data_IF_138983673217
#
_entry.id   IF_138983673217
#
_cell.length_a   1.000
_cell.length_b   1.000
_cell.length_c   1.000
_cell.angle_alpha   90.00
_cell.angle_beta   90.00
_cell.angle_gamma   90.00
#
_symmetry.space_group_name_H-M   'P 1'
#
loop_
_entity.id
_entity.type
_entity.pdbx_description
1 polymer ?
#
# COMPACT_ATOMS: atom_id res chain seq x y z
N UNK A 1 1.21 -9.43 1.55
CA UNK A 1 1.19 -8.14 0.68
C UNK A 1 0.05 -7.41 1.54
N UNK A 2 -1.19 -7.38 1.56
CA UNK A 2 -2.04 -7.03 2.49
C UNK A 2 -1.80 -6.09 3.74
N UNK A 3 -0.53 -6.82 4.36
CA UNK A 3 -0.39 -5.93 5.52
C UNK A 3 0.20 -5.02 5.25
N UNK A 4 1.34 -4.80 4.11
CA UNK A 4 2.53 -3.87 3.72
C UNK A 4 1.32 -2.99 2.91
N UNK A 5 0.38 -3.11 2.51
CA UNK A 5 -0.20 -2.48 1.68
C UNK A 5 -1.04 -1.46 2.55
N UNK A 6 -1.86 -2.15 3.45
CA UNK A 6 -2.48 -1.23 4.52
C UNK A 6 -2.07 -0.16 5.60
N UNK A 7 -0.60 -1.18 5.34
CA UNK A 7 0.05 -0.18 6.93
C UNK A 7 0.97 1.21 5.99
N UNK A 8 1.02 0.91 4.34
CA UNK A 8 2.01 1.99 3.44
C UNK A 8 0.16 2.80 3.19
N UNK A 9 -0.54 2.30 2.80
CA UNK A 9 -1.60 3.39 3.19
C UNK A 9 -2.33 4.15 3.59
N UNK A 10 -2.41 3.38 4.95
CA UNK A 10 -2.04 4.19 6.23
C UNK A 10 -1.15 5.27 6.84
N UNK A 11 0.21 4.96 6.65
CA UNK A 11 1.18 5.62 6.53
C UNK A 11 1.02 7.39 5.57
N UNK A 12 0.90 6.76 4.92
CA UNK A 12 0.36 7.24 3.60
C UNK A 12 -0.79 8.85 4.37
N UNK A 13 -2.11 8.54 4.53
CA UNK A 13 -3.39 8.74 4.93
C UNK A 13 -2.68 9.87 6.31
N UNK A 14 -1.85 8.85 7.15
CA UNK A 14 -1.53 9.67 8.53
C UNK A 14 -0.15 10.98 8.48
N UNK A 15 0.12 11.24 7.44
CA UNK A 15 1.33 11.77 6.87
C UNK A 15 1.46 13.40 7.51
N UNK A 16 0.26 13.91 7.31
CA UNK A 16 0.17 15.28 7.96
C UNK A 16 -0.05 15.32 9.18
N UNK A 17 -0.52 14.57 10.06
CA UNK A 17 -0.69 14.07 11.20
C UNK A 17 0.85 13.45 11.99
N UNK A 18 1.86 12.77 11.19
CA UNK A 18 3.05 12.63 11.36
C UNK A 18 3.87 13.71 11.38
N UNK A 19 4.00 14.58 10.34
CA UNK A 19 4.91 15.74 10.16
C UNK A 19 4.73 16.80 11.78
N UNK A 20 3.34 17.02 11.90
CA UNK A 20 2.42 17.71 12.94
C UNK A 20 3.45 16.86 14.40
N UNK A 21 3.35 16.04 14.47
CA UNK A 21 3.97 14.99 15.76
C UNK A 21 5.36 15.16 15.78
N UNK A 22 6.05 15.04 14.86
CA UNK A 22 7.32 15.21 14.27
C UNK A 22 7.79 16.91 15.06
N UNK A 23 7.12 17.73 14.30
CA UNK A 23 7.23 19.10 14.19
C UNK A 23 7.32 19.64 15.89
N UNK A 24 6.78 18.40 16.99
CA UNK A 24 6.98 19.22 18.41
C UNK A 24 8.40 18.81 19.21
N UNK A 25 9.04 19.41 20.01
CA UNK A 25 10.22 19.10 20.40
C UNK A 25 10.74 18.35 21.48
N UNK A 26 9.38 17.52 21.87
CA UNK A 26 9.81 16.14 22.36
C UNK A 26 9.94 15.43 21.72
N UNK A 27 9.65 15.52 20.46
CA UNK A 27 10.22 14.30 19.56
C UNK A 27 11.27 14.47 18.22
N UNK A 28 12.36 15.38 19.09
CA UNK A 28 13.27 15.90 17.95
C UNK A 28 14.53 14.69 17.80
N UNK A 29 14.13 13.60 18.64
CA UNK A 29 15.15 12.96 18.38
C UNK A 29 14.21 11.25 17.04
N UNK A 30 12.72 11.02 17.04
CA UNK A 30 12.14 10.88 15.89
C UNK A 30 12.28 11.49 14.86
N UNK A 31 12.63 13.25 14.84
CA UNK A 31 12.13 14.14 13.86
C UNK A 31 13.71 13.78 12.96
N UNK A 32 14.23 13.16 13.15
CA UNK A 32 15.56 12.94 12.70
C UNK A 32 15.48 11.41 11.60
N UNK A 33 14.42 10.83 11.99
CA UNK A 33 13.97 9.76 10.95
C UNK A 33 13.12 10.16 10.32
N UNK A 34 12.49 11.36 9.91
CA UNK A 34 11.39 12.06 8.96
C UNK A 34 12.19 11.62 7.50
N UNK A 35 11.31 10.68 6.97
CA UNK A 35 10.93 10.55 5.45
C UNK A 35 10.84 12.15 4.61
N UNK A 36 11.99 11.78 3.43
CA UNK A 36 11.64 13.39 2.55
C UNK A 36 10.88 12.70 2.13
N UNK A 37 10.55 13.97 1.06
CA UNK A 37 9.35 14.26 0.13
C UNK A 37 9.75 13.10 -0.86
N UNK A 38 10.80 12.67 -1.42
CA UNK A 38 10.92 12.00 -2.23
C UNK A 38 10.84 9.98 -1.98
N UNK A 39 11.11 9.94 -0.50
CA UNK A 39 10.51 8.53 0.61
C UNK A 39 9.15 8.91 0.50
N UNK A 40 8.53 10.18 0.82
CA UNK A 40 6.67 9.74 0.25
C UNK A 40 6.12 9.33 -0.93
N UNK A 41 6.88 10.28 -1.75
CA UNK A 41 6.83 9.68 -3.27
C UNK A 41 6.64 8.23 -3.62
N UNK A 42 7.65 7.83 -2.85
CA UNK A 42 7.99 6.16 -3.72
C UNK A 42 7.09 5.46 -2.82
N UNK A 43 6.99 5.55 -1.72
CA UNK A 43 5.97 4.98 -0.71
C UNK A 43 4.71 5.02 -1.08
N UNK A 44 3.92 6.38 -2.11
CA UNK A 44 2.60 6.10 -2.82
C UNK A 44 2.67 5.40 -3.71
N UNK A 45 3.54 5.28 -4.50
CA UNK A 45 4.02 4.45 -5.96
C UNK A 45 3.53 2.82 -5.34
N UNK A 46 4.43 2.60 -3.92
CA UNK A 46 4.04 0.97 -3.90
C UNK A 46 2.89 1.26 -3.19
N UNK A 47 1.92 2.08 -2.86
CA UNK A 47 1.05 1.76 -2.31
C UNK A 47 0.13 1.48 -3.71
N UNK A 48 -0.09 2.21 -4.87
CA UNK A 48 -0.85 1.77 -5.94
C UNK A 48 -0.18 0.37 -7.04
N UNK A 49 1.42 0.40 -6.67
CA UNK A 49 1.59 -1.28 -7.17
C UNK A 49 0.62 -2.39 -6.24
N UNK A 50 0.83 -2.08 -4.50
CA UNK A 50 0.32 -3.25 -3.84
C UNK A 50 -1.27 -2.69 -3.82
N UNK A 51 -1.45 -2.15 -4.57
CA UNK A 51 -3.26 -2.22 -4.57
C UNK A 51 -3.97 -3.14 -5.73
N UNK A 52 -3.04 -3.40 -6.69
CA UNK A 52 -3.12 -4.55 -7.89
C UNK A 52 -3.26 -5.89 -7.04
N UNK A 53 -2.04 -6.36 -6.61
CA UNK A 53 -2.62 -8.02 -5.72
C UNK A 53 -3.43 -7.77 -5.15
N UNK A 54 -3.48 -6.91 -4.02
CA UNK A 54 -4.54 -6.46 -3.15
C UNK A 54 -5.80 -6.87 -3.77
N UNK A 55 -6.43 -6.05 -4.61
CA UNK A 55 -7.87 -6.42 -5.28
C UNK A 55 -7.94 -7.62 -5.93
N UNK A 56 -6.70 -8.14 -6.61
CA UNK A 56 -6.63 -9.90 -6.93
C UNK A 56 -7.12 -10.72 -6.62
N UNK A 57 -6.62 -10.46 -5.31
CA UNK A 57 -6.30 -11.38 -4.24
C UNK A 57 -7.80 -11.34 -3.48
N UNK A 58 -8.69 -10.14 -3.41
CA UNK A 58 -10.19 -10.32 -2.48
C UNK A 58 -10.89 -10.86 -4.04
N UNK A 59 -10.74 -10.87 -4.76
CA UNK A 59 -11.73 -11.25 -6.03
C UNK A 59 -11.33 -13.07 -5.68
N UNK A 60 -10.31 -13.27 -5.49
CA UNK A 60 -9.84 -15.02 -5.52
C UNK A 60 -10.45 -15.45 -4.02
N UNK A 61 -10.55 -14.85 -3.36
CA UNK A 61 -10.99 -15.12 -2.03
C UNK A 61 -12.23 -14.90 -1.37
N UNK A 62 -13.07 -14.43 -2.37
CA UNK A 62 -14.85 -14.27 -2.76
C UNK A 62 -15.11 -15.58 -3.14
N UNK A 63 -15.85 -16.35 -1.69
CA UNK A 63 -16.50 -18.08 -1.86
C UNK A 63 -17.47 -17.76 -2.63
N UNK A 64 -17.43 -17.43 -4.44
CA UNK A 64 -18.33 -17.48 -4.90
C UNK A 64 -18.05 -18.42 -6.21
N UNK A 65 -18.80 -19.68 -6.34
CA UNK A 65 -18.26 -20.69 -7.07
C UNK A 65 -18.69 -19.94 -8.61
N UNK A 66 -17.75 -20.19 -9.41
CA UNK A 66 -16.88 -21.26 -9.75
C UNK A 66 -14.88 -20.24 -10.08
N UNK A 67 -14.64 -19.82 -8.73
CA UNK A 67 -13.20 -19.01 -8.41
C UNK A 67 -12.30 -19.86 -9.50
N UNK A 68 -11.98 -21.29 -9.77
CA UNK A 68 -11.48 -21.57 -10.26
C UNK A 68 -11.06 -21.46 -11.89
N UNK A 69 -12.41 -21.16 -12.74
CA UNK A 69 -12.15 -20.33 -14.27
C UNK A 69 -11.82 -18.84 -13.95
N UNK A 70 -11.70 -18.57 -12.84
CA UNK A 70 -11.54 -17.22 -12.77
C UNK A 70 -9.79 -16.81 -12.09
N UNK A 71 -9.15 -17.74 -11.77
CA UNK A 71 -7.66 -17.65 -11.22
C UNK A 71 -7.21 -16.83 -12.80
N UNK A 72 -7.16 -17.45 -13.92
CA UNK A 72 -6.54 -17.61 -15.03
C UNK A 72 -6.69 -15.95 -15.31
N UNK A 73 -7.85 -15.30 -15.54
CA UNK A 73 -8.38 -13.99 -16.21
C UNK A 73 -7.56 -12.90 -15.13
N UNK A 74 -7.48 -13.81 -14.04
CA UNK A 74 -7.26 -12.59 -12.64
C UNK A 74 -5.64 -12.91 -12.82
N UNK A 75 -4.86 -13.69 -12.92
CA UNK A 75 -3.71 -13.86 -12.90
C UNK A 75 -2.89 -12.71 -14.34
N UNK A 76 -3.84 -13.10 -15.48
CA UNK A 76 -3.63 -12.37 -16.82
C UNK A 76 -3.60 -10.91 -16.51
N UNK A 77 -4.74 -10.63 -15.78
CA UNK A 77 -4.95 -9.19 -15.24
C UNK A 77 -3.84 -8.74 -14.21
N UNK A 78 -3.06 -9.63 -13.52
CA UNK A 78 -2.32 -9.24 -12.53
C UNK A 78 -1.18 -8.89 -13.13
N UNK A 79 -0.79 -9.56 -14.52
CA UNK A 79 0.85 -9.50 -14.87
C UNK A 79 0.38 -8.30 -16.14
N UNK A 80 -0.40 -7.97 -16.68
CA UNK A 80 -0.71 -6.78 -17.52
C UNK A 80 -0.83 -5.43 -16.42
N UNK A 81 -1.18 -5.76 -15.29
CA UNK A 81 -1.30 -4.36 -15.04
C UNK A 81 0.08 -4.06 -14.08
N UNK A 82 0.79 -5.14 -13.82
CA UNK A 82 1.81 -5.18 -13.37
C UNK A 82 3.36 -4.71 -14.01
N UNK A 83 3.29 -4.64 -15.52
CA UNK A 83 3.65 -4.52 -16.15
C UNK A 83 4.17 -2.80 -16.63
#
# INVERSE_FOLDING_TARGET
WDSIYFMTKHLCYLCPAIDHFLALPVNKELALHKLTEQEWSVLADFEVILEIPHHVQQVMLSESTPILAGVIPSFEMFMTKWE
#
